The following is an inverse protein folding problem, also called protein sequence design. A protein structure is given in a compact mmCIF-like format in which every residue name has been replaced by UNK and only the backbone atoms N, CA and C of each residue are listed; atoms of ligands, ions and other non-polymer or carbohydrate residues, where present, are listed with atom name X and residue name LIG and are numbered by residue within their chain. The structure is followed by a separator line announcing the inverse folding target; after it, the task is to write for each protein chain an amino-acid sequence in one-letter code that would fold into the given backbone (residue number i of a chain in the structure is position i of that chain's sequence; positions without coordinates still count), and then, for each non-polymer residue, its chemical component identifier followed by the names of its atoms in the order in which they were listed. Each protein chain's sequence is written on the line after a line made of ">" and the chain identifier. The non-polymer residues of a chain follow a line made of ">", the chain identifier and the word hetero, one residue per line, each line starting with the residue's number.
data_IF_588641699174
#
_entry.id   IF_588641699174
#
_cell.length_a   1.000
_cell.length_b   1.000
_cell.length_c   1.000
_cell.angle_alpha   90.00
_cell.angle_beta   90.00
_cell.angle_gamma   90.00
#
_symmetry.space_group_name_H-M   'P 1'
#
loop_
_entity.id
_entity.type
_entity.pdbx_description
1 polymer ?
#
# COMPACT_ATOMS: atom_id res chain seq x y z
N UNK A 1 -18.16 60.55 43.46
CA UNK A 1 -17.86 59.49 43.32
C UNK A 1 -16.04 60.49 43.45
N UNK A 2 -15.31 59.86 44.80
CA UNK A 2 -13.75 60.87 44.91
C UNK A 2 -12.59 60.31 43.82
N UNK A 3 -11.90 61.48 43.20
CA UNK A 3 -10.76 61.21 42.92
C UNK A 3 -10.10 60.27 42.95
N UNK A 4 -9.99 59.54 43.76
CA UNK A 4 -8.95 58.27 44.64
C UNK A 4 -9.60 56.63 43.75
N UNK A 5 -11.13 56.97 43.86
CA UNK A 5 -11.81 55.53 43.25
C UNK A 5 -11.98 55.57 41.87
N UNK A 6 -12.00 56.92 41.39
CA UNK A 6 -11.59 57.14 39.80
C UNK A 6 -10.09 56.47 39.40
N UNK A 7 -9.35 56.63 40.11
CA UNK A 7 -7.92 56.09 40.15
C UNK A 7 -7.86 54.89 40.55
N UNK A 8 -8.23 54.20 41.10
CA UNK A 8 -8.61 52.92 42.10
C UNK A 8 -9.17 52.04 40.36
N UNK A 9 -10.10 52.39 39.78
CA UNK A 9 -11.14 51.66 38.98
C UNK A 9 -10.30 52.30 37.41
N UNK A 10 -8.94 53.01 37.05
CA UNK A 10 -8.72 52.94 36.19
C UNK A 10 -7.64 52.22 35.89
N UNK A 11 -7.00 52.18 37.57
CA UNK A 11 -5.72 51.28 37.65
C UNK A 11 -5.93 49.86 37.36
N UNK A 12 -7.04 49.17 38.16
CA UNK A 12 -7.70 47.89 38.03
C UNK A 12 -8.15 47.54 36.50
N UNK A 13 -9.24 48.80 35.44
CA UNK A 13 -9.02 48.34 33.96
C UNK A 13 -7.63 48.28 33.23
N UNK A 14 -6.66 49.08 33.89
CA UNK A 14 -5.50 49.27 32.71
C UNK A 14 -4.85 47.38 33.14
N UNK A 15 -4.80 47.35 34.19
CA UNK A 15 -4.24 45.72 34.38
C UNK A 15 -5.04 44.72 34.22
N UNK A 16 -6.33 44.82 33.44
CA UNK A 16 -6.81 44.05 33.03
C UNK A 16 -6.72 43.98 32.00
N UNK A 17 -6.49 44.93 30.91
CA UNK A 17 -6.38 45.45 29.60
C UNK A 17 -4.99 44.66 29.39
N UNK A 18 -4.42 44.70 30.12
CA UNK A 18 -2.33 44.14 30.11
C UNK A 18 -2.68 42.89 30.03
N UNK A 19 -3.14 42.17 30.86
CA UNK A 19 -3.63 40.90 31.10
C UNK A 19 -4.10 40.23 29.78
N UNK A 20 -4.83 41.27 29.53
CA UNK A 20 -5.36 40.68 27.86
C UNK A 20 -5.01 40.40 26.55
N UNK A 21 -4.52 41.84 26.37
CA UNK A 21 -3.51 42.15 25.87
C UNK A 21 -1.74 40.99 25.20
N UNK A 22 -1.65 40.91 26.68
CA UNK A 22 -0.62 39.72 26.64
C UNK A 22 -0.90 38.58 26.24
N UNK A 23 -2.38 37.93 26.41
CA UNK A 23 -2.85 36.82 26.27
C UNK A 23 -3.51 36.18 24.78
N UNK A 24 -3.81 37.81 23.94
CA UNK A 24 -4.15 37.94 22.61
C UNK A 24 -2.91 37.37 21.81
N UNK A 25 -1.69 38.09 22.33
CA UNK A 25 -0.25 37.76 21.51
C UNK A 25 0.07 36.66 22.11
N UNK A 26 0.23 35.88 22.91
CA UNK A 26 0.07 34.32 23.39
C UNK A 26 -0.86 33.70 22.18
N UNK A 27 -1.97 33.51 22.30
CA UNK A 27 -2.65 32.84 21.52
C UNK A 27 -3.06 33.19 20.29
N UNK A 28 -2.14 34.22 19.49
CA UNK A 28 -2.12 34.81 18.21
C UNK A 28 -0.82 33.61 17.97
N UNK A 29 0.18 33.32 18.42
CA UNK A 29 1.40 32.69 18.69
C UNK A 29 0.95 31.17 18.14
N UNK A 30 -0.12 30.51 19.02
CA UNK A 30 -0.58 29.49 19.10
C UNK A 30 -1.46 29.26 16.95
N UNK A 31 -2.27 30.01 17.33
CA UNK A 31 -2.92 29.82 15.88
C UNK A 31 -1.75 30.00 14.87
N UNK A 32 -0.48 30.61 15.06
CA UNK A 32 -0.12 30.81 13.74
C UNK A 32 1.27 29.42 13.39
N UNK A 33 1.54 28.76 15.11
CA UNK A 33 2.34 27.21 14.89
C UNK A 33 1.01 26.68 14.58
N UNK A 34 -0.13 26.67 14.81
CA UNK A 34 -1.39 25.42 14.42
C UNK A 34 -1.59 25.81 12.85
N UNK A 35 -1.44 27.04 12.59
CA UNK A 35 -1.49 26.93 10.81
C UNK A 35 -0.68 26.74 9.81
N UNK A 36 0.85 26.13 10.96
CA UNK A 36 2.19 25.80 10.21
C UNK A 36 1.84 24.54 10.30
N UNK A 37 1.45 23.56 11.20
CA UNK A 37 1.56 22.50 11.28
C UNK A 37 0.52 21.63 10.79
N UNK A 38 -1.37 22.49 9.89
CA UNK A 38 -1.69 22.31 9.09
C UNK A 38 -1.29 22.23 7.73
N UNK A 39 -0.71 22.92 7.18
CA UNK A 39 -0.06 23.13 5.93
C UNK A 39 1.14 22.22 5.60
N UNK A 40 1.76 21.83 7.00
CA UNK A 40 2.50 20.75 6.60
C UNK A 40 1.55 19.06 6.62
N UNK A 41 0.89 19.26 7.58
CA UNK A 41 -0.07 17.92 7.25
C UNK A 41 -1.11 17.56 6.12
N UNK A 42 -0.85 19.25 5.70
CA UNK A 42 -2.11 18.92 4.31
C UNK A 42 -1.00 18.31 2.88
N UNK A 43 0.10 18.86 2.97
CA UNK A 43 1.40 18.60 2.23
C UNK A 43 1.33 17.06 2.72
N UNK A 44 1.35 16.54 3.25
CA UNK A 44 1.91 14.81 3.90
C UNK A 44 0.98 14.31 3.51
N UNK A 45 0.12 14.61 3.94
CA UNK A 45 -1.63 14.00 3.35
C UNK A 45 -1.34 13.64 1.87
N UNK A 46 -1.14 14.63 1.00
CA UNK A 46 -1.11 14.68 -0.40
C UNK A 46 -0.08 13.94 -0.61
N UNK A 47 1.02 14.15 -0.02
CA UNK A 47 2.11 13.22 -0.66
C UNK A 47 2.01 11.25 -0.40
N UNK A 48 1.73 11.30 1.23
CA UNK A 48 0.79 9.78 1.27
C UNK A 48 0.00 9.30 0.25
N UNK A 49 -0.90 10.00 -0.07
CA UNK A 49 -2.36 9.38 -1.07
C UNK A 49 -1.60 9.32 -2.39
N UNK A 50 -0.68 10.18 -2.82
CA UNK A 50 -0.19 9.94 -4.08
C UNK A 50 1.01 8.70 -4.19
N UNK A 51 1.79 8.60 -3.20
CA UNK A 51 2.49 7.04 -3.17
C UNK A 51 1.67 5.62 -2.78
N UNK A 52 0.14 5.72 -2.11
CA UNK A 52 -1.09 5.08 -2.08
C UNK A 52 -1.61 4.86 -4.01
N UNK A 53 -1.92 5.82 -4.23
CA UNK A 53 -2.52 5.36 -5.97
C UNK A 53 -1.59 5.08 -7.26
N UNK A 54 -0.19 5.24 -6.49
CA UNK A 54 1.10 4.57 -7.28
C UNK A 54 1.33 3.42 -6.74
N UNK A 55 1.30 3.11 -5.38
CA UNK A 55 1.59 1.16 -5.11
C UNK A 55 0.47 0.68 -5.48
N UNK A 56 -0.69 1.12 -5.41
CA UNK A 56 -1.81 0.43 -5.78
C UNK A 56 -1.78 0.22 -7.60
N UNK A 57 -1.29 0.98 -8.19
CA UNK A 57 -1.44 1.01 -9.73
C UNK A 57 -0.39 -0.18 -9.62
N UNK A 58 1.04 -0.17 -9.17
CA UNK A 58 2.07 -1.21 -9.06
C UNK A 58 1.92 -2.86 -8.78
N UNK A 59 1.10 -2.78 -7.75
CA UNK A 59 0.66 -4.01 -7.23
C UNK A 59 -0.48 -4.32 -8.59
N UNK A 60 -1.03 -3.83 -8.73
CA UNK A 60 -2.46 -4.40 -10.00
C UNK A 60 -1.28 -4.33 -11.22
N UNK A 61 -0.57 -3.98 -11.81
CA UNK A 61 0.38 -3.98 -12.77
C UNK A 61 1.44 -5.57 -12.42
N UNK A 62 1.56 -5.72 -11.21
CA UNK A 62 2.67 -6.65 -11.18
C UNK A 62 2.00 -8.36 -10.77
N UNK A 63 0.14 -8.30 -10.56
CA UNK A 63 -0.61 -8.75 -10.62
C UNK A 63 -1.25 -9.71 -11.93
N UNK A 64 -1.21 -8.41 -12.92
CA UNK A 64 -1.29 -9.07 -14.49
C UNK A 64 0.10 -9.94 -14.81
N UNK A 65 1.33 -9.42 -14.27
CA UNK A 65 2.43 -10.01 -14.81
C UNK A 65 2.57 -11.61 -14.16
N UNK A 66 2.07 -12.11 -13.19
CA UNK A 66 1.99 -12.60 -12.21
C UNK A 66 0.90 -13.68 -12.85
N UNK A 67 -0.42 -13.49 -13.35
CA UNK A 67 -0.79 -13.81 -13.77
C UNK A 67 -0.84 -14.59 -15.59
N UNK A 68 0.13 -13.72 -16.19
CA UNK A 68 0.26 -13.93 -17.52
C UNK A 68 1.57 -14.89 -17.40
N UNK A 69 2.63 -15.23 -16.28
CA UNK A 69 3.33 -16.24 -16.13
C UNK A 69 2.83 -17.55 -15.54
N UNK A 70 1.42 -17.49 -15.36
CA UNK A 70 0.70 -18.61 -14.50
C UNK A 70 0.08 -19.40 -15.50
N UNK A 71 -0.51 -18.56 -16.55
CA UNK A 71 -0.67 -18.96 -18.12
C UNK A 71 0.17 -19.70 -18.85
N UNK A 72 1.33 -19.00 -19.30
CA UNK A 72 2.61 -19.57 -19.74
C UNK A 72 3.01 -20.79 -19.07
N UNK A 73 3.05 -21.14 -17.75
CA UNK A 73 3.27 -22.54 -16.89
C UNK A 73 2.00 -23.82 -17.51
N UNK A 74 0.76 -23.14 -17.86
CA UNK A 74 0.04 -24.08 -17.74
C UNK A 74 0.11 -24.77 -19.17
N UNK A 75 0.86 -23.46 -20.05
CA UNK A 75 0.92 -23.99 -21.45
C UNK A 75 2.24 -24.81 -21.88
N UNK A 76 3.39 -24.72 -20.85
CA UNK A 76 4.50 -25.56 -20.64
C UNK A 76 4.21 -27.00 -20.19
N UNK A 77 3.35 -26.68 -19.43
CA UNK A 77 2.92 -28.18 -18.69
C UNK A 77 2.07 -29.14 -19.36
N UNK A 78 1.42 -28.60 -20.44
CA UNK A 78 0.73 -28.88 -21.46
C UNK A 78 1.78 -29.85 -22.19
N UNK A 79 2.45 -29.06 -22.92
CA UNK A 79 3.56 -29.40 -23.78
C UNK A 79 4.15 -30.62 -23.51
N UNK A 80 4.91 -30.16 -21.98
CA UNK A 80 5.68 -31.26 -21.29
C UNK A 80 5.15 -32.93 -21.58
N UNK A 81 3.63 -32.94 -21.03
CA UNK A 81 3.08 -33.80 -20.74
C UNK A 81 2.91 -34.42 -22.18
N UNK A 82 2.38 -33.38 -23.53
CA UNK A 82 2.35 -34.55 -24.60
C UNK A 82 3.44 -34.28 -25.31
N UNK A 83 4.91 -34.49 -25.13
CA UNK A 83 5.69 -35.03 -25.40
C UNK A 83 6.11 -36.26 -24.75
N UNK A 84 5.96 -36.26 -23.45
CA UNK A 84 5.78 -37.17 -22.61
C UNK A 84 4.64 -38.94 -23.06
N UNK A 85 3.81 -38.01 -23.43
CA UNK A 85 2.83 -39.30 -23.79
C UNK A 85 3.41 -39.95 -25.31
N UNK A 86 3.86 -38.86 -26.34
CA UNK A 86 4.86 -39.19 -27.33
C UNK A 86 5.83 -40.33 -27.25
N UNK A 87 6.41 -39.63 -26.22
CA UNK A 87 7.52 -40.82 -25.84
C UNK A 87 7.06 -42.46 -25.75
N UNK A 88 6.58 -42.40 -25.08
CA UNK A 88 5.73 -43.44 -24.42
C UNK A 88 5.16 -44.29 -25.42
N UNK A 89 4.24 -43.35 -26.38
CA UNK A 89 3.63 -44.18 -27.36
C UNK A 89 4.78 -45.01 -28.53
N UNK A 90 5.83 -44.52 -28.55
CA UNK A 90 7.20 -44.46 -29.54
C UNK A 90 7.88 -45.89 -28.63
N UNK A 91 8.00 -46.07 -27.29
CA UNK A 91 8.28 -47.31 -26.13
C UNK A 91 7.60 -48.26 -26.23
N UNK A 92 6.01 -48.00 -26.39
CA UNK A 92 5.11 -49.26 -26.72
C UNK A 92 5.59 -50.09 -28.04
N UNK A 93 5.77 -49.02 -29.25
CA UNK A 93 5.88 -49.27 -30.68
C UNK A 93 7.43 -50.00 -31.15
N UNK A 94 8.25 -49.60 -30.30
CA UNK A 94 9.77 -50.78 -29.79
C UNK A 94 9.35 -51.91 -29.52
N UNK A 95 8.60 -51.81 -28.20
CA UNK A 95 7.97 -53.16 -27.96
C UNK A 95 7.40 -54.36 -28.74
N UNK A 96 6.12 -53.66 -29.04
CA UNK A 96 5.59 -54.35 -30.12
C UNK A 96 6.42 -55.04 -31.89
N UNK A 97 7.17 -54.25 -32.32
CA UNK A 97 8.29 -54.29 -32.67
C UNK A 97 9.14 -55.76 -32.30
N UNK A 98 9.41 -55.26 -31.16
CA UNK A 98 10.73 -56.52 -30.91
C UNK A 98 9.58 -57.72 -30.44
N UNK A 99 8.70 -57.80 -30.10
CA UNK A 99 7.74 -58.60 -29.74
C UNK A 99 7.56 -59.74 -31.39
N UNK A 100 6.67 -58.69 -31.94
CA UNK A 100 6.75 -58.83 -33.50
C UNK A 100 8.29 -59.58 -34.41
N UNK A 101 8.81 -59.29 -33.78
CA UNK A 101 10.70 -59.89 -34.32
C UNK A 101 10.60 -61.28 -33.79
N UNK A 102 10.52 -61.41 -31.91
CA UNK A 102 10.53 -62.83 -31.68
C UNK A 102 9.79 -63.91 -32.53
N UNK A 103 8.44 -63.15 -32.81
CA UNK A 103 6.68 -64.36 -33.22
C UNK A 103 7.48 -64.99 -33.92
N UNK A 104 7.93 -64.07 -35.49
CA UNK A 104 8.23 -64.25 -36.22
C UNK A 104 10.01 -65.04 -36.48
N UNK A 105 10.37 -65.38 -35.20
CA UNK A 105 11.41 -66.68 -35.01
C UNK A 105 11.37 -67.60 -35.71
N UNK A 106 11.91 -67.99 -36.93
CA UNK A 106 11.56 -69.53 -36.88
C UNK A 106 12.05 -70.93 -36.32
N UNK A 107 11.30 -72.38 -36.47
CA UNK A 107 11.86 -73.34 -35.31
C UNK A 107 13.03 -73.34 -35.80
N UNK A 108 14.51 -73.60 -34.90
CA UNK A 108 15.44 -73.66 -35.39
C UNK A 108 15.38 -75.02 -36.24
N UNK A 109 14.93 -76.24 -35.95
CA UNK A 109 14.61 -77.37 -36.43
C UNK A 109 14.49 -77.04 -38.29
N UNK A 110 13.50 -76.04 -38.46
CA UNK A 110 13.20 -75.63 -39.96
C UNK A 110 14.03 -75.02 -40.39
N UNK A 111 15.91 -74.91 -40.24
CA UNK A 111 16.71 -74.38 -40.52
C UNK A 111 17.16 -75.31 -41.18
N UNK A 112 17.10 -76.45 -40.89
CA UNK A 112 17.70 -77.53 -41.05
C UNK A 112 17.13 -78.57 -42.27
N UNK A 113 15.94 -78.27 -42.39
CA UNK A 113 14.91 -79.17 -43.76
C UNK A 113 15.40 -77.98 -44.67
N UNK A 114 16.29 -78.27 -45.38
CA UNK A 114 16.43 -77.32 -46.86
C UNK A 114 15.51 -77.84 -47.50
N UNK A 115 14.50 -76.55 -48.15
CA UNK A 115 13.89 -76.60 -49.18
C UNK A 115 14.19 -75.33 -50.09
N UNK A 116 14.84 -75.34 -51.03
CA UNK A 116 15.77 -75.37 -52.55
C UNK A 116 14.86 -73.60 -52.76
N UNK A 117 14.19 -73.54 -52.53
CA UNK A 117 13.39 -72.30 -53.14
C UNK A 117 12.85 -70.90 -52.63
N UNK A 118 13.05 -71.23 -50.82
CA UNK A 118 12.86 -70.18 -50.00
C UNK A 118 13.47 -70.29 -49.19
N UNK A 119 15.15 -69.95 -48.59
CA UNK A 119 15.47 -69.94 -47.30
C UNK A 119 14.68 -69.28 -46.26
N UNK A 120 13.59 -69.72 -45.53
CA UNK A 120 12.89 -68.90 -44.25
C UNK A 120 13.96 -68.60 -43.27
N UNK A 121 15.18 -68.40 -43.17
CA UNK A 121 16.20 -67.86 -42.41
C UNK A 121 16.68 -66.96 -43.26
N UNK A 122 16.42 -66.22 -44.77
CA UNK A 122 16.84 -65.38 -45.87
C UNK A 122 15.79 -64.28 -45.20
N UNK A 123 15.11 -64.63 -45.82
CA UNK A 123 13.25 -63.60 -45.45
C UNK A 123 13.11 -63.47 -43.97
N UNK A 124 13.87 -64.27 -42.74
CA UNK A 124 13.85 -63.77 -41.62
C UNK A 124 14.72 -62.58 -41.30
N UNK A 125 15.60 -62.52 -41.95
CA UNK A 125 16.92 -62.05 -41.71
C UNK A 125 16.47 -60.27 -42.45
N UNK A 126 15.83 -60.70 -43.68
CA UNK A 126 15.30 -59.10 -43.97
C UNK A 126 14.55 -58.68 -43.46
N UNK A 127 13.18 -59.21 -42.69
CA UNK A 127 12.25 -58.62 -41.74
C UNK A 127 12.42 -58.09 -40.56
N UNK A 128 13.40 -59.26 -40.05
CA UNK A 128 14.67 -58.56 -38.93
C UNK A 128 15.13 -56.89 -38.77
N UNK A 129 15.96 -57.56 -39.92
CA UNK A 129 16.84 -55.87 -40.51
C UNK A 129 15.44 -54.84 -40.28
N UNK A 130 14.62 -54.57 -41.12
CA UNK A 130 13.49 -53.70 -41.27
C UNK A 130 12.79 -53.27 -40.50
N UNK A 131 12.93 -54.49 -39.02
CA UNK A 131 12.12 -53.93 -37.84
C UNK A 131 13.00 -53.88 -36.85
N UNK A 132 14.41 -53.70 -37.52
CA UNK A 132 15.56 -53.38 -36.18
C UNK A 132 15.41 -51.85 -36.52
N UNK A 133 15.65 -51.79 -38.11
CA UNK A 133 15.91 -49.77 -38.58
C UNK A 133 14.36 -49.13 -37.89
N UNK A 134 13.47 -49.78 -37.85
CA UNK A 134 12.28 -49.10 -37.50
C UNK A 134 12.27 -48.53 -35.88
N UNK A 135 12.61 -49.79 -35.00
CA UNK A 135 13.51 -49.66 -33.30
C UNK A 135 13.93 -48.32 -33.28
N UNK A 136 15.10 -48.72 -34.78
CA UNK A 136 16.57 -47.20 -34.24
C UNK A 136 16.06 -46.24 -34.57
N UNK A 137 15.07 -46.10 -35.74
CA UNK A 137 14.21 -44.58 -35.72
C UNK A 137 13.36 -44.63 -34.73
N UNK A 138 12.43 -45.44 -33.88
CA UNK A 138 11.49 -45.41 -32.77
C UNK A 138 12.29 -44.38 -31.42
N UNK A 139 13.39 -45.21 -31.42
CA UNK A 139 14.63 -44.69 -30.44
C UNK A 139 15.15 -43.36 -30.60
N UNK A 140 15.69 -42.98 -31.92
CA UNK A 140 16.42 -41.68 -32.64
C UNK A 140 15.32 -40.41 -32.15
N UNK A 141 13.97 -40.70 -32.49
CA UNK A 141 12.68 -39.77 -31.96
C UNK A 141 12.44 -39.73 -30.00
N UNK A 142 12.48 -40.90 -29.45
CA UNK A 142 12.83 -40.61 -28.62
C UNK A 142 13.83 -39.57 -27.53
N UNK A 143 15.01 -40.11 -27.94
CA UNK A 143 16.17 -39.49 -27.42
C UNK A 143 15.82 -37.62 -27.82
N UNK A 144 15.46 -37.34 -29.37
CA UNK A 144 14.72 -36.40 -29.33
C UNK A 144 14.11 -35.73 -28.67
N UNK A 145 12.53 -36.10 -28.71
CA UNK A 145 11.94 -35.92 -27.68
C UNK A 145 11.87 -35.90 -26.30
N UNK A 146 12.84 -36.59 -25.47
CA UNK A 146 13.84 -36.42 -24.06
C UNK A 146 14.48 -35.41 -23.95
N UNK A 147 14.94 -34.93 -25.58
CA UNK A 147 15.80 -33.18 -25.16
C UNK A 147 15.09 -32.30 -24.98
N UNK A 148 13.56 -32.52 -25.70
CA UNK A 148 12.67 -31.27 -25.78
C UNK A 148 12.06 -30.80 -24.50
N UNK A 149 11.52 -32.32 -23.82
CA UNK A 149 11.12 -32.21 -22.70
C UNK A 149 11.92 -31.99 -21.39
N UNK A 150 13.30 -32.05 -21.41
CA UNK A 150 14.48 -31.16 -20.38
C UNK A 150 14.65 -29.84 -20.59
N UNK A 151 14.16 -29.04 -22.40
CA UNK A 151 14.30 -27.76 -22.73
C UNK A 151 12.99 -26.96 -21.88
N UNK A 152 12.04 -27.98 -21.74
CA UNK A 152 10.82 -27.34 -21.83
C UNK A 152 10.83 -27.29 -19.42
N UNK A 153 11.01 -28.54 -19.43
CA UNK A 153 10.98 -28.07 -17.47
C UNK A 153 12.15 -27.25 -17.49
N UNK A 154 13.29 -27.00 -18.07
CA UNK A 154 13.75 -25.81 -18.30
C UNK A 154 13.49 -24.33 -17.97
N UNK A 155 12.56 -24.21 -19.27
CA UNK A 155 11.92 -22.96 -19.09
C UNK A 155 10.55 -23.10 -17.98
N UNK A 156 10.30 -23.92 -17.59
CA UNK A 156 9.21 -24.55 -16.34
C UNK A 156 9.79 -23.64 -15.16
N UNK A 157 11.22 -23.93 -14.97
CA UNK A 157 11.46 -23.84 -13.71
C UNK A 157 12.30 -22.67 -13.55
N UNK A 158 12.71 -21.80 -14.88
CA UNK A 158 13.07 -20.00 -15.04
C UNK A 158 11.54 -19.28 -14.86
N UNK A 159 9.93 -19.99 -15.10
CA UNK A 159 8.99 -18.78 -15.18
C UNK A 159 8.47 -19.29 -13.73
N UNK A 160 8.64 -20.84 -13.29
CA UNK A 160 8.66 -20.32 -11.22
C UNK A 160 9.29 -19.23 -10.54
N UNK A 161 10.46 -19.49 -11.21
CA UNK A 161 11.11 -18.27 -10.05
C UNK A 161 11.07 -17.29 -10.40
N UNK A 162 10.42 -16.72 -11.67
CA UNK A 162 10.06 -15.17 -11.73
C UNK A 162 8.47 -14.80 -11.35
N UNK A 163 7.57 -16.22 -11.32
CA UNK A 163 6.25 -16.02 -10.68
C UNK A 163 6.61 -15.66 -8.98
N UNK A 164 7.61 -16.45 -8.68
CA UNK A 164 7.57 -16.38 -7.17
C UNK A 164 8.32 -15.14 -6.67
N UNK A 165 9.19 -14.40 -7.72
CA UNK A 165 9.76 -13.22 -7.28
C UNK A 165 8.45 -12.23 -7.63
N UNK A 166 7.86 -12.27 -8.71
CA UNK A 166 6.50 -11.26 -8.95
C UNK A 166 5.45 -11.54 -7.01
N UNK A 167 4.98 -12.33 -7.01
CA UNK A 167 4.05 -12.71 -5.93
C UNK A 167 4.93 -12.24 -4.36
N UNK A 168 6.00 -12.03 -4.23
CA UNK A 168 7.25 -11.42 -3.19
C UNK A 168 7.10 -9.96 -3.69
N UNK A 169 6.91 -9.49 -4.65
CA UNK A 169 6.64 -8.01 -4.87
C UNK A 169 5.79 -7.36 -4.47
N UNK A 170 4.80 -8.47 -4.87
CA UNK A 170 3.24 -7.97 -4.90
C UNK A 170 2.89 -8.06 -2.98
N UNK A 171 3.48 -9.01 -2.07
CA UNK A 171 3.44 -8.88 -1.05
C UNK A 171 4.17 -7.48 -0.43
N UNK A 172 5.15 -7.15 -0.87
CA UNK A 172 5.86 -6.21 -0.23
C UNK A 172 4.98 -4.94 -0.11
N UNK A 173 4.50 -4.83 -1.67
CA UNK A 173 3.94 -3.41 -1.93
C UNK A 173 2.57 -3.82 -1.11
N UNK A 174 2.09 -5.01 -1.08
CA UNK A 174 0.22 -4.75 -0.06
C UNK A 174 1.30 -4.45 1.31
N UNK A 175 1.79 -4.75 2.05
CA UNK A 175 2.66 -4.38 3.19
C UNK A 175 2.65 -3.10 3.50
N UNK A 176 3.40 -2.39 1.98
CA UNK A 176 3.62 -0.70 2.25
C UNK A 176 2.13 0.01 2.07
N UNK A 177 1.85 -0.56 1.46
CA UNK A 177 0.14 -0.19 1.41
C UNK A 177 -0.60 0.16 2.52
N UNK A 178 -0.81 -1.07 3.26
CA UNK A 178 -1.32 -1.24 5.00
C UNK A 178 -0.86 -0.11 5.75
N UNK A 179 0.63 -0.04 5.27
CA UNK A 179 1.25 1.12 6.33
C UNK A 179 1.15 2.60 5.96
N UNK A 180 0.86 2.84 4.49
CA UNK A 180 0.95 4.41 3.92
C UNK A 180 -0.63 4.47 4.26
N UNK A 181 -1.88 3.65 4.61
CA UNK A 181 -3.30 4.08 4.85
C UNK A 181 -3.44 4.15 6.25
N UNK A 182 -2.63 3.19 7.24
CA UNK A 182 -2.81 4.10 8.32
C UNK A 182 -2.10 5.32 8.65
N UNK A 183 -0.81 5.47 8.17
CA UNK A 183 -0.39 6.95 8.12
C UNK A 183 -1.36 7.83 7.61
N UNK A 184 -2.16 7.63 6.35
CA UNK A 184 -2.62 8.68 5.94
C UNK A 184 -4.17 8.95 6.78
N UNK A 185 -4.72 7.63 7.43
CA UNK A 185 -5.89 8.00 8.74
C UNK A 185 -5.26 9.03 9.87
N UNK A 186 -3.77 8.47 10.54
CA UNK A 186 -3.42 9.15 11.53
C UNK A 186 -2.90 10.92 10.90
N UNK A 187 -3.18 11.18 9.95
CA UNK A 187 -2.76 12.65 9.55
C UNK A 187 -4.13 13.25 9.55
N UNK A 188 -5.24 12.53 9.07
CA UNK A 188 -6.35 13.20 8.60
C UNK A 188 -7.08 13.53 9.85
N UNK A 189 -6.60 12.45 11.11
CA UNK A 189 -7.10 12.55 12.05
C UNK A 189 -6.56 13.99 13.08
N UNK A 190 -4.93 13.78 12.97
CA UNK A 190 -4.31 14.63 13.27
C UNK A 190 -4.98 16.68 12.74
N UNK A 191 -5.37 16.72 11.71
CA UNK A 191 -5.57 17.48 10.99
C UNK A 191 -7.10 17.93 11.16
N UNK A 192 -8.11 17.26 11.95
CA UNK A 192 -9.59 17.02 12.56
C UNK A 192 -8.73 18.33 13.57
N UNK A 193 -8.37 17.50 14.26
CA UNK A 193 -7.89 18.24 16.02
C UNK A 193 -7.13 19.19 15.92
N UNK A 194 -6.06 19.84 14.93
CA UNK A 194 -5.74 21.05 15.01
C UNK A 194 -6.73 21.93 13.97
N UNK A 195 -7.59 21.38 13.08
CA UNK A 195 -8.49 22.32 13.13
C UNK A 195 -9.54 22.91 14.11
N UNK A 196 -10.06 21.84 14.88
CA UNK A 196 -10.71 21.96 15.84
C UNK A 196 -10.03 22.88 17.35
N UNK A 197 -8.66 22.77 17.14
CA UNK A 197 -7.75 23.82 18.18
C UNK A 197 -7.68 24.69 17.79
N UNK A 198 -7.68 25.10 16.48
CA UNK A 198 -7.40 26.46 16.20
C UNK A 198 -8.71 27.14 15.81
N UNK A 199 -9.78 26.34 15.54
CA UNK A 199 -10.97 27.46 15.77
C UNK A 199 -11.43 27.72 17.16
N UNK A 200 -10.99 26.96 18.40
CA UNK A 200 -11.04 27.13 19.52
C UNK A 200 -10.26 28.03 20.10
N UNK A 201 -9.00 28.49 19.78
CA UNK A 201 -8.59 29.49 19.74
C UNK A 201 -8.82 30.96 19.17
N UNK A 202 -9.10 30.73 18.02
CA UNK A 202 -9.01 32.10 17.32
C UNK A 202 -10.82 32.50 17.93
N UNK A 203 -12.22 31.55 18.06
CA UNK A 203 -13.21 31.98 18.89
C UNK A 203 -12.16 32.74 20.11
N UNK A 204 -11.61 32.28 21.00
CA UNK A 204 -11.13 32.89 22.50
C UNK A 204 -10.14 34.08 21.67
N UNK A 205 -9.49 34.17 20.87
CA UNK A 205 -8.77 35.55 21.02
C UNK A 205 -9.78 36.60 20.42
N UNK A 206 -10.68 36.50 19.68
CA UNK A 206 -11.62 37.21 19.45
C UNK A 206 -12.79 37.81 20.33
N UNK A 207 -13.13 37.00 21.26
CA UNK A 207 -14.02 36.78 22.63
C UNK A 207 -12.73 37.89 23.85
N UNK A 208 -11.54 37.69 23.41
CA UNK A 208 -10.24 38.78 24.51
C UNK A 208 -10.37 40.22 23.97
N UNK A 209 -10.41 39.97 22.51
CA UNK A 209 -10.32 41.42 21.74
C UNK A 209 -11.94 42.07 21.72
N UNK A 210 -12.74 41.68 21.90
CA UNK A 210 -13.99 42.47 22.11
C UNK A 210 -13.98 42.82 23.48
N UNK A 211 -13.14 41.90 25.05
CA UNK A 211 -13.31 42.38 26.03
C UNK A 211 -12.07 43.29 26.41
N UNK A 212 -11.16 43.57 25.65
CA UNK A 212 -10.30 44.29 25.27
C UNK A 212 -10.35 45.83 25.23
N UNK A 213 -11.31 45.97 24.05
CA UNK A 213 -12.16 46.92 23.11
C UNK A 213 -13.01 47.77 23.94
N UNK A 214 -13.62 46.61 25.15
CA UNK A 214 -14.66 47.35 25.82
C UNK A 214 -14.02 48.15 27.02
N UNK A 215 -12.55 47.27 27.61
CA UNK A 215 -11.83 48.40 28.60
C UNK A 215 -11.11 49.36 27.86
N UNK A 216 -10.97 49.27 26.76
CA UNK A 216 -10.31 50.51 26.49
C UNK A 216 -11.52 51.68 25.99
N UNK A 217 -12.68 51.47 25.44
CA UNK A 217 -13.46 52.35 25.76
C UNK A 217 -14.13 52.72 27.12
N UNK A 218 -13.96 52.24 28.29
CA UNK A 218 -14.63 52.89 29.57
C UNK A 218 -13.14 53.99 29.80
N UNK A 219 -11.89 53.16 29.68
CA UNK A 219 -10.60 53.89 29.64
C UNK A 219 -10.36 55.08 29.39
N UNK A 220 -10.72 55.31 28.32
CA UNK A 220 -10.52 56.35 27.36
C UNK A 220 -11.72 57.57 27.85
N UNK A 221 -13.42 57.34 28.15
CA UNK A 221 -14.67 57.79 28.50
C UNK A 221 -14.49 58.39 29.61
N UNK A 222 -13.61 57.65 30.53
CA UNK A 222 -12.84 58.06 31.95
C UNK A 222 -12.37 59.22 31.82
N UNK A 223 -11.37 58.97 30.81
CA UNK A 223 -10.02 59.96 30.38
C UNK A 223 -10.51 61.73 30.04
N UNK A 224 -11.51 61.22 29.53
CA UNK A 224 -12.22 62.67 28.58
C UNK A 224 -13.59 63.14 29.79
N UNK A 225 -13.26 62.57 30.77
CA UNK A 225 -13.93 63.26 31.60
C UNK A 225 -15.60 63.06 32.25
N UNK A 226 -16.28 61.92 31.45
CA UNK A 226 -17.22 61.39 31.80
C UNK A 226 -17.37 61.15 33.38
N UNK A 227 -18.66 61.31 33.86
CA UNK A 227 -18.96 61.00 35.03
C UNK A 227 -19.53 59.63 35.53
N UNK A 228 -18.05 58.80 35.93
CA UNK A 228 -18.38 57.45 35.80
C UNK A 228 -19.35 56.97 36.84
N UNK A 229 -20.46 57.56 37.40
CA UNK A 229 -21.10 57.29 38.48
C UNK A 229 -22.49 56.24 38.14
N UNK A 230 -22.62 56.21 36.72
CA UNK A 230 -23.81 55.74 36.28
C UNK A 230 -23.23 54.48 35.07
N UNK A 231 -22.41 54.70 34.86
CA UNK A 231 -21.69 53.25 33.55
C UNK A 231 -20.71 52.84 34.09
N UNK A 232 -20.01 54.00 35.03
CA UNK A 232 -18.49 53.14 35.11
C UNK A 232 -18.70 51.77 36.25
N UNK A 233 -18.59 51.74 37.25
CA UNK A 233 -18.39 50.75 38.33
C UNK A 233 -18.97 49.11 37.90
N UNK A 234 -20.14 48.84 37.65
CA UNK A 234 -21.41 47.89 37.19
C UNK A 234 -20.41 47.36 35.46
N UNK A 235 -20.46 48.35 35.08
CA UNK A 235 -19.50 47.51 33.73
C UNK A 235 -17.76 46.96 33.94
N UNK A 236 -17.52 47.94 34.94
CA UNK A 236 -15.68 47.19 35.28
C UNK A 236 -16.10 45.86 36.25
N UNK A 237 -17.01 45.82 37.02
CA UNK A 237 -17.01 44.71 37.67
C UNK A 237 -17.70 43.89 36.20
N UNK A 238 -18.38 43.79 35.71
CA UNK A 238 -19.02 42.78 34.16
C UNK A 238 -18.30 42.48 33.39
N UNK A 239 -17.35 43.62 32.97
CA UNK A 239 -16.09 42.78 32.79
C UNK A 239 -15.36 42.03 33.03
N UNK A 240 -14.78 42.52 34.56
CA UNK A 240 -13.78 41.35 35.24
C UNK A 240 -14.68 40.08 34.88
N UNK A 241 -15.76 40.14 35.52
CA UNK A 241 -16.57 38.27 35.85
C UNK A 241 -16.63 37.87 34.47
N UNK A 242 -16.69 38.65 33.02
CA UNK A 242 -16.61 38.00 31.76
C UNK A 242 -15.39 37.42 31.72
N UNK A 243 -14.11 38.17 31.97
CA UNK A 243 -12.67 37.92 31.82
C UNK A 243 -12.33 36.49 33.00
N UNK A 244 -12.97 36.50 33.93
CA UNK A 244 -12.52 35.70 35.12
C UNK A 244 -13.76 34.45 34.42
N UNK A 245 -14.66 33.99 34.14
CA UNK A 245 -15.46 33.35 33.48
C UNK A 245 -14.83 33.25 32.24
N UNK A 246 -14.32 33.32 31.36
CA UNK A 246 -13.35 33.36 30.10
C UNK A 246 -12.58 32.46 30.40
N UNK A 247 -11.96 32.81 31.10
CA UNK A 247 -10.18 32.15 31.29
C UNK A 247 -10.59 31.04 32.15
N UNK A 248 -11.60 30.75 33.18
CA UNK A 248 -12.50 29.38 34.14
C UNK A 248 -12.67 29.06 33.12
N UNK A 249 -13.83 29.27 31.52
CA UNK A 249 -14.07 27.90 30.92
C UNK A 249 -13.08 27.89 30.00
N UNK A 250 -11.52 28.26 30.12
CA UNK A 250 -10.73 27.72 29.30
C UNK A 250 -9.38 26.65 30.84
N UNK A 251 -10.02 26.71 31.42
CA UNK A 251 -8.75 25.99 32.40
C UNK A 251 -7.90 27.23 32.99
N UNK A 252 -7.62 28.25 32.59
CA UNK A 252 -7.18 28.96 32.88
C UNK A 252 -7.34 29.74 34.77
N UNK A 253 -5.84 30.22 35.21
CA UNK A 253 -6.06 31.21 36.10
C UNK A 253 -5.56 32.56 35.97
N UNK A 254 -6.94 33.56 36.43
CA UNK A 254 -6.49 34.86 36.58
C UNK A 254 -5.48 35.31 37.51
N UNK A 255 -4.46 35.67 37.08
CA UNK A 255 -3.48 36.30 38.11
C UNK A 255 -3.53 37.78 38.05
N UNK A 256 -4.19 38.31 38.86
CA UNK A 256 -4.00 40.01 38.69
C UNK A 256 -2.75 40.54 39.76
#
# INVERSE_FOLDING_TARGET
>A
MDDAEKEKLLMKLNKINGVIDEKIIFVTGEIENQNKLIEDNKIQLQNTTLDIVKNETDSNEMKKQSGIISVQLAGIENQINELSKQIRENEYEIQSLKDKIEDQRPDPKAWISGTVFTNPAVAFREISKLLNNNIQECKNKISRLSNEVNTEISKKNSHITKKNECDSTIHQIDVKLQRLQIQRADLENKLKDLGIQKTNNENFKLELQSSNSQCKLIIESVKQGKELLDIGINLVIEIEEKIKTLFSSKGLALSF
#
